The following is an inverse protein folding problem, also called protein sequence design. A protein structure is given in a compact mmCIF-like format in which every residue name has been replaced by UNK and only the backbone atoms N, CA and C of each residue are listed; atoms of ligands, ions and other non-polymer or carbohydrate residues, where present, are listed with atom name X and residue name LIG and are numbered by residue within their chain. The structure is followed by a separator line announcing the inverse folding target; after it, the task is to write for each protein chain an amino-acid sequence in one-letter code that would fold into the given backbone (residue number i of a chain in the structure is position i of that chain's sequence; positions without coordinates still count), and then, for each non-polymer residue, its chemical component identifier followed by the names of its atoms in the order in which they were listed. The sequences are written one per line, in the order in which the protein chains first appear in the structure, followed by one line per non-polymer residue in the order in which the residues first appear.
data_IF_362320382932
#
_entry.id   IF_362320382932
#
_cell.length_a   1.000
_cell.length_b   1.000
_cell.length_c   1.000
_cell.angle_alpha   90.00
_cell.angle_beta   90.00
_cell.angle_gamma   90.00
#
_symmetry.space_group_name_H-M   'P 1'
#
loop_
_entity.id
_entity.type
_entity.pdbx_description
1 polymer ?
#
# COMPACT_ATOMS: atom_id res chain seq x y z
N UNK A 1 4.12 -16.60 10.65
CA UNK A 1 3.79 -14.82 11.19
C UNK A 1 2.93 -14.71 9.76
N UNK A 2 1.12 -14.28 10.49
CA UNK A 2 0.37 -14.03 9.89
C UNK A 2 0.23 -12.15 9.77
N UNK A 3 1.08 -11.83 8.46
CA UNK A 3 1.09 -10.74 8.02
C UNK A 3 -0.82 -10.24 7.67
N UNK A 4 -0.73 -8.74 8.17
CA UNK A 4 -2.06 -8.06 7.75
C UNK A 4 -2.59 -7.96 6.71
N UNK A 5 -3.79 -7.47 6.21
CA UNK A 5 -4.42 -7.99 4.69
C UNK A 5 -3.63 -6.81 4.42
N UNK A 6 -3.82 -5.73 4.85
CA UNK A 6 -3.53 -4.03 4.81
C UNK A 6 -1.54 -4.27 4.51
N UNK A 7 -0.74 -4.76 5.16
CA UNK A 7 0.77 -5.19 4.88
C UNK A 7 0.97 -5.30 3.55
N UNK A 8 -0.04 -6.64 2.79
CA UNK A 8 0.15 -7.22 1.71
C UNK A 8 -0.23 -5.98 0.87
N UNK A 9 -1.19 -5.66 0.59
CA UNK A 9 -1.66 -4.92 -0.14
C UNK A 9 -0.79 -3.66 -0.12
N UNK A 10 -0.20 -3.13 0.97
CA UNK A 10 1.03 -2.26 0.88
C UNK A 10 1.75 -2.32 0.24
N UNK A 11 2.47 -3.60 0.54
CA UNK A 11 3.89 -3.86 0.20
C UNK A 11 3.44 -4.32 -1.63
N UNK A 12 2.46 -4.44 -2.32
CA UNK A 12 2.42 -5.28 -3.44
C UNK A 12 2.45 -3.49 -3.98
N UNK A 13 1.53 -2.66 -3.74
CA UNK A 13 1.44 -1.80 -4.29
C UNK A 13 2.50 -0.81 -4.65
N UNK A 14 3.39 -0.38 -3.57
CA UNK A 14 4.75 0.20 -3.52
C UNK A 14 5.74 -0.31 -4.08
N UNK A 15 5.51 -2.28 -4.10
CA UNK A 15 6.61 -2.87 -5.01
C UNK A 15 6.26 -2.53 -6.45
N UNK A 16 4.77 -2.49 -7.20
CA UNK A 16 4.26 -1.87 -8.49
C UNK A 16 4.97 -0.81 -9.11
N UNK A 17 5.36 0.13 -7.81
CA UNK A 17 5.49 1.45 -8.74
C UNK A 17 7.74 1.08 -8.48
N UNK A 18 8.19 0.09 -8.06
CA UNK A 18 9.60 0.09 -8.55
C UNK A 18 9.86 0.67 -7.35
N UNK A 19 9.55 0.52 -5.68
CA UNK A 19 9.70 1.09 -4.63
C UNK A 19 10.40 -0.31 -4.13
N UNK A 20 11.58 0.04 -2.95
CA UNK A 20 12.04 -1.11 -2.18
C UNK A 20 11.10 -1.02 -0.77
N UNK A 21 10.34 -2.08 -0.28
CA UNK A 21 9.86 -2.36 0.51
C UNK A 21 10.37 -3.05 0.97
N UNK A 22 10.34 -2.65 2.64
CA UNK A 22 10.99 -3.67 4.11
C UNK A 22 9.48 -3.91 4.77
N UNK A 23 9.09 -5.26 5.67
CA UNK A 23 8.03 -5.19 6.35
C UNK A 23 8.96 -5.37 7.49
N UNK A 24 7.77 -5.16 9.01
CA UNK A 24 8.42 -5.99 10.29
C UNK A 24 9.30 -4.97 10.59
N UNK A 25 10.00 -3.67 10.11
CA UNK A 25 11.30 -3.05 10.35
C UNK A 25 11.24 -2.64 11.77
N UNK A 26 12.33 -3.72 12.77
CA UNK A 26 12.04 -3.12 13.81
C UNK A 26 13.69 -1.95 14.24
N UNK A 27 12.20 -1.03 15.11
CA UNK A 27 12.59 0.52 15.44
C UNK A 27 13.24 -0.09 16.81
N UNK A 28 14.57 0.28 16.67
CA UNK A 28 15.08 0.49 18.20
C UNK A 28 15.24 1.97 19.33
N UNK A 29 14.50 1.91 20.34
CA UNK A 29 14.36 2.74 21.45
C UNK A 29 15.48 3.73 21.34
N UNK A 30 15.73 5.05 21.03
CA UNK A 30 16.44 5.94 20.88
C UNK A 30 17.12 6.21 22.79
N UNK A 31 15.96 6.22 23.57
CA UNK A 31 16.48 6.45 24.95
C UNK A 31 16.42 5.57 25.67
N UNK A 32 17.65 4.27 25.10
CA UNK A 32 18.02 3.75 26.05
C UNK A 32 16.91 2.64 26.81
N UNK A 33 15.78 2.73 26.77
CA UNK A 33 14.88 1.91 27.07
C UNK A 33 14.37 0.45 26.05
N UNK A 34 14.03 -0.62 26.95
CA UNK A 34 14.15 -2.13 26.65
C UNK A 34 13.49 -1.76 25.38
N UNK A 35 11.87 -1.01 25.04
CA UNK A 35 11.37 -1.57 24.27
C UNK A 35 11.11 -1.43 22.88
N UNK A 36 11.39 -2.22 22.19
CA UNK A 36 11.35 -2.37 20.98
C UNK A 36 9.77 -2.11 20.15
N UNK A 37 9.60 -1.53 19.31
CA UNK A 37 8.40 -0.61 18.48
C UNK A 37 8.71 -1.48 17.26
N UNK A 38 7.53 -1.94 16.32
CA UNK A 38 7.71 -2.68 14.93
C UNK A 38 7.13 -1.45 13.77
N UNK A 39 7.89 -1.10 13.25
CA UNK A 39 7.24 -0.10 11.91
C UNK A 39 6.68 -1.01 10.96
N UNK A 40 5.17 -1.28 10.61
CA UNK A 40 4.59 -1.85 10.13
C UNK A 40 4.99 -2.43 8.59
N UNK A 41 5.25 -1.35 7.56
CA UNK A 41 5.85 -0.95 6.34
C UNK A 41 7.27 0.14 5.92
N UNK A 42 8.35 0.00 5.34
CA UNK A 42 9.34 0.89 5.26
C UNK A 42 9.08 0.84 4.39
N UNK A 43 8.34 1.74 2.85
CA UNK A 43 8.88 1.88 1.56
C UNK A 43 9.73 3.18 1.09
N UNK A 44 10.92 2.85 0.06
CA UNK A 44 11.66 4.23 -0.13
C UNK A 44 11.71 3.57 -2.12
N UNK A 45 11.57 4.89 -2.34
CA UNK A 45 11.22 5.20 -3.63
C UNK A 45 12.08 6.86 -3.96
N UNK A 46 11.17 7.65 -4.21
CA UNK A 46 11.55 9.20 -4.39
C UNK A 46 11.25 9.67 -3.17
N UNK A 47 10.73 9.13 -2.34
CA UNK A 47 10.15 9.61 -0.91
C UNK A 47 10.13 8.38 -0.56
N UNK A 48 10.39 8.84 1.71
CA UNK A 48 10.53 7.69 2.14
C UNK A 48 9.43 7.79 3.42
N UNK A 49 8.60 6.65 3.11
CA UNK A 49 6.86 6.15 3.60
C UNK A 49 7.21 5.53 4.54
N UNK A 50 6.82 6.29 5.90
CA UNK A 50 6.84 5.16 7.26
C UNK A 50 5.78 4.31 7.12
N UNK A 51 4.91 3.31 6.88
CA UNK A 51 3.81 2.93 7.11
C UNK A 51 3.16 2.37 8.55
N UNK A 52 1.84 2.37 8.85
CA UNK A 52 1.59 1.69 10.00
C UNK A 52 0.25 1.27 9.44
N UNK A 53 0.01 -0.05 9.41
CA UNK A 53 -1.43 -0.73 9.32
C UNK A 53 -2.45 -1.23 10.50
N UNK A 54 -3.76 -0.91 10.16
CA UNK A 54 -4.65 -1.78 11.46
C UNK A 54 -5.60 -2.14 10.26
N UNK A 55 -6.09 -3.61 10.58
CA UNK A 55 -6.81 -3.81 9.98
C UNK A 55 -8.54 -3.47 10.80
N UNK A 56 -8.86 -3.01 11.64
CA UNK A 56 -9.28 -2.91 12.93
C UNK A 56 -9.82 -1.19 12.99
N UNK A 57 -10.82 -1.14 13.64
CA UNK A 57 -11.04 0.08 14.08
C UNK A 57 -10.22 0.40 15.39
N UNK A 58 -8.96 1.05 15.79
CA UNK A 58 -8.68 1.75 16.87
C UNK A 58 -9.18 2.46 17.92
N UNK A 59 -9.25 2.15 18.85
CA UNK A 59 -9.61 3.20 19.86
C UNK A 59 -8.90 4.10 20.27
N UNK A 60 -9.15 5.35 20.47
CA UNK A 60 -8.40 6.64 20.93
C UNK A 60 -7.40 6.32 21.05
N UNK A 61 -6.78 5.06 22.04
CA UNK A 61 -5.53 4.91 23.11
C UNK A 61 -3.98 4.38 21.89
N UNK A 62 -5.25 3.86 20.78
CA UNK A 62 -4.32 2.65 19.60
C UNK A 62 -3.97 3.80 18.82
N UNK A 63 -4.79 4.84 18.49
CA UNK A 63 -4.18 6.34 17.38
C UNK A 63 -2.85 7.09 18.24
N UNK A 64 -2.47 7.32 19.19
CA UNK A 64 -1.44 7.44 20.26
C UNK A 64 -0.02 6.90 19.85
N UNK A 65 -0.32 5.40 20.44
CA UNK A 65 0.79 4.76 20.05
C UNK A 65 1.43 4.88 18.35
N UNK A 66 0.23 5.02 17.42
CA UNK A 66 0.41 4.90 15.98
C UNK A 66 1.61 6.25 15.36
N UNK A 67 0.92 7.23 16.45
CA UNK A 67 1.58 8.58 16.10
C UNK A 67 2.94 8.23 16.83
N UNK A 68 3.35 7.85 17.81
CA UNK A 68 4.58 8.17 18.54
C UNK A 68 5.49 7.27 17.94
N UNK A 69 5.06 5.74 17.52
CA UNK A 69 5.73 4.90 16.64
C UNK A 69 6.47 5.33 15.56
N UNK A 70 5.30 6.12 14.57
CA UNK A 70 5.64 6.89 13.47
C UNK A 70 6.99 8.02 13.56
N UNK A 71 6.92 8.64 14.48
CA UNK A 71 7.63 9.73 15.13
C UNK A 71 9.01 9.00 15.35
N UNK A 72 9.02 7.93 16.44
CA UNK A 72 10.28 7.16 16.54
C UNK A 72 10.57 6.64 15.41
N UNK A 73 9.94 6.36 14.82
CA UNK A 73 10.57 5.54 13.41
C UNK A 73 11.35 6.41 12.30
N UNK A 74 10.92 7.53 12.42
CA UNK A 74 11.41 8.92 11.68
C UNK A 74 12.40 9.31 12.10
N UNK A 75 12.79 9.56 13.16
CA UNK A 75 13.94 9.79 13.99
C UNK A 75 15.36 8.53 13.83
N UNK A 76 14.34 7.13 14.31
CA UNK A 76 15.53 6.14 14.08
C UNK A 76 15.76 5.86 12.62
N UNK A 77 15.32 6.06 11.82
CA UNK A 77 15.48 5.77 10.06
C UNK A 77 16.47 6.92 9.41
N UNK A 78 16.54 7.95 9.77
CA UNK A 78 16.81 9.28 9.58
C UNK A 78 18.25 8.54 10.14
N UNK A 79 18.51 8.38 11.31
CA UNK A 79 20.07 8.15 12.07
C UNK A 79 20.62 6.89 11.55
N UNK A 80 20.03 5.98 11.31
CA UNK A 80 20.66 4.61 11.14
C UNK A 80 20.96 4.55 9.30
N UNK A 81 20.04 5.45 8.49
CA UNK A 81 20.26 5.36 7.41
C UNK A 81 20.33 6.68 6.84
N UNK A 82 21.63 7.00 6.94
CA UNK A 82 22.07 8.69 6.90
C UNK A 82 22.19 8.89 5.10
N UNK A 83 21.59 8.01 4.36
CA UNK A 83 21.99 8.44 2.89
C UNK A 83 20.36 8.91 2.43
N UNK A 84 19.39 7.95 3.35
CA UNK A 84 18.01 8.46 3.39
C UNK A 84 17.18 10.13 3.50
N UNK A 85 18.45 10.84 4.42
CA UNK A 85 18.34 11.75 5.18
C UNK A 85 17.91 13.01 4.64
N UNK A 86 18.45 13.23 3.48
CA UNK A 86 17.93 14.45 2.22
C UNK A 86 16.58 13.77 1.45
N UNK A 87 15.79 12.96 1.70
CA UNK A 87 14.84 12.56 0.72
C UNK A 87 13.14 13.19 1.85
N UNK A 88 12.82 13.42 1.16
CA UNK A 88 11.40 13.78 1.84
C UNK A 88 10.63 12.22 2.99
N UNK A 89 10.35 12.35 4.14
CA UNK A 89 9.61 11.81 5.15
C UNK A 89 8.41 11.80 4.74
N UNK A 90 7.11 10.77 4.79
CA UNK A 90 5.92 10.74 4.93
C UNK A 90 5.55 9.53 5.60
N UNK A 91 4.83 10.37 6.83
CA UNK A 91 4.09 9.07 7.95
C UNK A 91 2.50 8.77 7.04
N UNK A 92 2.32 7.38 7.18
CA UNK A 92 0.96 6.82 6.39
C UNK A 92 0.62 6.48 7.27
N UNK A 93 -0.84 6.27 7.73
CA UNK A 93 -1.65 5.35 8.64
C UNK A 93 -2.66 4.74 7.55
N UNK A 94 -2.72 3.63 7.25
CA UNK A 94 -3.32 2.67 6.33
C UNK A 94 -4.42 1.83 7.06
N UNK A 95 -5.70 1.71 7.05
CA UNK A 95 -6.70 1.29 7.72
C UNK A 95 -8.41 1.18 7.07
N UNK A 96 -8.64 -0.88 7.49
CA UNK A 96 -9.41 -1.21 7.42
C UNK A 96 -10.59 -0.45 7.73
N UNK A 97 -10.84 -0.11 8.86
CA UNK A 97 -11.87 0.64 9.63
C UNK A 97 -11.17 1.58 10.71
N UNK A 98 -11.24 2.85 10.66
CA UNK A 98 -11.43 3.94 11.74
C UNK A 98 -12.26 4.53 12.22
N UNK A 99 -12.53 5.14 13.29
CA UNK A 99 -12.86 6.25 13.85
C UNK A 99 -12.94 7.15 13.32
N UNK A 100 -13.76 8.52 13.34
CA UNK A 100 -13.75 9.41 12.74
C UNK A 100 -12.65 10.34 13.37
N UNK A 101 -12.53 10.13 14.87
CA UNK A 101 -12.04 11.17 15.75
C UNK A 101 -10.39 10.95 15.53
N UNK A 102 -9.84 9.06 15.54
CA UNK A 102 -8.70 8.75 15.23
C UNK A 102 -8.10 9.37 13.94
N UNK A 103 -9.05 9.20 12.76
CA UNK A 103 -8.51 9.54 11.95
C UNK A 103 -8.18 11.39 11.67
N UNK A 104 -8.95 12.12 12.01
CA UNK A 104 -8.76 13.61 12.35
C UNK A 104 -7.61 13.51 13.23
N UNK A 105 -7.42 12.88 14.31
CA UNK A 105 -6.43 13.44 14.98
C UNK A 105 -4.50 12.73 14.57
N UNK A 106 -5.12 12.17 13.53
CA UNK A 106 -4.24 11.33 13.35
C UNK A 106 -3.43 12.68 12.05
N UNK A 107 -4.10 13.18 11.12
CA UNK A 107 -3.93 14.07 10.28
C UNK A 107 -3.60 15.53 11.12
N UNK A 108 -4.39 15.83 12.49
CA UNK A 108 -3.71 16.87 12.76
C UNK A 108 -2.24 17.09 13.22
N UNK A 109 -1.88 15.94 13.23
CA UNK A 109 -0.24 15.34 13.46
C UNK A 109 0.85 15.07 12.27
N UNK A 110 0.14 15.67 10.88
CA UNK A 110 0.58 15.36 9.91
C UNK A 110 0.82 14.05 9.21
N UNK A 111 0.13 13.38 9.76
CA UNK A 111 -0.22 11.04 9.29
C UNK A 111 -1.43 11.59 8.12
N UNK A 112 -0.28 11.15 6.68
CA UNK A 112 -1.84 10.66 5.97
C UNK A 112 -2.21 9.81 6.14
N UNK A 113 -3.56 9.57 5.70
CA UNK A 113 -4.60 8.92 6.16
C UNK A 113 -5.28 8.11 5.10
N UNK A 114 -5.14 6.28 4.55
CA UNK A 114 -5.63 6.18 3.70
C UNK A 114 -6.35 4.79 3.60
N UNK A 115 -7.68 4.73 3.73
CA UNK A 115 -8.84 3.85 3.72
C UNK A 115 -8.13 2.62 3.06
N UNK A 116 -7.91 1.43 3.58
CA UNK A 116 -7.86 0.24 2.73
C UNK A 116 -8.55 0.10 1.55
N UNK A 117 -9.54 0.60 1.39
CA UNK A 117 -10.40 0.46 0.20
C UNK A 117 -10.06 0.94 -0.75
N UNK A 118 -9.31 2.53 -0.92
CA UNK A 118 -8.64 3.27 -1.25
C UNK A 118 -7.83 2.75 -2.08
N UNK A 119 -6.98 2.12 -0.64
CA UNK A 119 -5.28 1.59 -1.38
C UNK A 119 -5.36 0.63 -2.27
N UNK A 120 -6.47 -0.24 -2.09
CA UNK A 120 -7.07 -1.34 -3.09
C UNK A 120 -7.19 -0.80 -4.01
N UNK A 121 -7.94 0.34 -4.33
CA UNK A 121 -8.62 0.62 -5.91
C UNK A 121 -6.98 1.62 -6.54
N UNK A 122 -5.97 2.20 -5.42
CA UNK A 122 -4.59 2.24 -5.95
C UNK A 122 -3.96 1.54 -6.58
N UNK A 123 -3.99 -0.26 -5.67
CA UNK A 123 -3.13 -1.61 -6.25
C UNK A 123 -4.04 -1.82 -7.25
N UNK A 124 -5.12 -1.82 -7.69
CA UNK A 124 -5.60 -2.02 -9.15
C UNK A 124 -5.33 -0.98 -10.17
N UNK A 125 -5.19 0.16 -10.01
CA UNK A 125 -4.27 1.31 -10.76
C UNK A 125 -3.11 0.68 -11.45
N UNK A 126 -2.42 0.54 -10.41
CA UNK A 126 -0.78 0.20 -10.42
C UNK A 126 -0.56 -1.31 -11.15
N UNK A 127 -2.05 -2.17 -10.93
CA UNK A 127 -1.55 -3.66 -11.84
C UNK A 127 -1.51 -3.52 -13.15
N UNK A 128 -2.73 -2.68 -13.30
CA UNK A 128 -2.94 -2.23 -14.63
C UNK A 128 -2.48 -1.74 -15.50
N UNK A 129 -1.51 -0.74 -15.11
CA UNK A 129 -0.03 0.12 -15.47
C UNK A 129 0.72 -0.80 -15.96
N UNK A 130 0.88 -2.13 -14.82
CA UNK A 130 2.24 -2.31 -14.91
C UNK A 130 1.76 -3.93 -15.97
N UNK A 131 1.14 -4.57 -15.86
CA UNK A 131 0.57 -5.08 -16.89
C UNK A 131 0.21 -4.95 -18.69
N UNK A 132 -0.39 -3.88 -18.49
CA UNK A 132 -1.05 -3.14 -19.63
C UNK A 132 0.27 -3.08 -20.66
N UNK A 133 1.45 -2.94 -19.98
CA UNK A 133 2.81 -2.41 -21.00
C UNK A 133 3.43 -4.22 -21.12
N UNK A 134 2.90 -5.10 -20.64
CA UNK A 134 3.33 -7.23 -20.50
C UNK A 134 2.55 -7.01 -22.14
N UNK A 135 1.21 -6.70 -22.00
CA UNK A 135 0.41 -7.34 -23.35
C UNK A 135 0.52 -7.17 -24.37
N UNK A 136 1.45 -8.04 -24.57
CA UNK A 136 2.25 -7.73 -26.01
C UNK A 136 1.48 -9.70 -27.01
N UNK A 137 0.43 -9.19 -27.49
CA UNK A 137 -0.10 -9.69 -28.55
C UNK A 137 -0.10 -11.14 -28.87
N UNK A 138 -1.01 -11.06 -27.85
CA UNK A 138 -1.84 -12.54 -27.51
C UNK A 138 -2.78 -12.81 -28.68
N UNK A 139 -2.81 -13.58 -29.87
CA UNK A 139 -3.92 -13.51 -31.48
C UNK A 139 -4.83 -14.27 -30.90
N UNK A 140 -4.95 -15.36 -29.88
CA UNK A 140 -6.35 -16.08 -29.64
C UNK A 140 -6.90 -15.40 -28.59
N UNK A 141 -7.20 -14.34 -28.03
CA UNK A 141 -7.94 -13.95 -27.84
C UNK A 141 -8.84 -12.73 -28.25
N UNK A 142 -10.48 -12.60 -27.52
CA UNK A 142 -11.39 -12.29 -28.56
C UNK A 142 -10.93 -10.85 -28.33
N UNK A 143 -11.07 -10.10 -29.88
CA UNK A 143 -11.23 -8.40 -29.42
C UNK A 143 -11.85 -7.53 -28.21
N UNK A 144 -11.36 -6.74 -27.26
CA UNK A 144 -12.19 -6.03 -26.51
C UNK A 144 -11.76 -7.02 -25.18
N UNK A 145 -11.84 -8.06 -25.32
CA UNK A 145 -11.30 -8.77 -24.23
C UNK A 145 -10.16 -8.50 -23.11
N UNK A 146 -10.40 -8.19 -21.47
CA UNK A 146 -9.22 -7.75 -21.19
C UNK A 146 -8.88 -9.60 -20.84
N UNK A 147 -6.98 -9.18 -21.04
CA UNK A 147 -6.36 -10.88 -20.29
C UNK A 147 -5.01 -10.18 -20.36
N UNK A 148 -4.16 -10.90 -19.33
CA UNK A 148 -3.33 -10.45 -18.54
C UNK A 148 -2.22 -11.92 -18.48
N UNK A 149 -0.85 -12.11 -19.01
CA UNK A 149 -0.23 -12.75 -18.55
C UNK A 149 0.24 -13.12 -17.55
N UNK A 150 -0.08 -13.86 -17.02
CA UNK A 150 0.24 -14.68 -15.47
C UNK A 150 1.09 -15.29 -14.98
N UNK A 151 2.08 -15.88 -15.89
CA UNK A 151 3.27 -16.94 -15.80
C UNK A 151 4.59 -16.60 -14.68
N UNK A 152 4.83 -15.14 -14.76
CA UNK A 152 5.67 -14.17 -14.20
C UNK A 152 5.29 -13.47 -12.80
N UNK A 153 3.93 -13.39 -13.16
CA UNK A 153 3.73 -12.50 -11.88
C UNK A 153 3.04 -13.63 -10.31
N UNK A 154 3.53 -13.31 -8.70
CA UNK A 154 3.52 -13.99 -7.97
C UNK A 154 2.68 -13.39 -7.12
N UNK A 155 2.34 -14.57 -6.11
CA UNK A 155 1.37 -13.88 -4.97
C UNK A 155 -0.04 -13.08 -5.06
N UNK A 156 0.11 -12.46 -4.43
CA UNK A 156 -1.33 -11.29 -4.78
C UNK A 156 -1.96 -10.53 -6.32
N UNK A 157 -0.94 -10.54 -7.05
CA UNK A 157 -0.82 -10.27 -8.30
C UNK A 157 -1.11 -11.07 -9.04
N UNK A 158 -0.96 -12.17 -8.90
CA UNK A 158 -1.30 -13.79 -9.96
C UNK A 158 -2.84 -13.44 -9.50
N UNK A 159 -3.40 -13.71 -8.21
CA UNK A 159 -4.21 -14.39 -8.14
C UNK A 159 -5.68 -13.19 -8.58
N UNK A 160 -5.19 -11.69 -8.25
CA UNK A 160 -5.90 -10.45 -8.65
C UNK A 160 -6.29 -10.32 -10.42
N UNK A 161 -4.95 -10.78 -11.22
CA UNK A 161 -4.84 -11.23 -12.72
C UNK A 161 -5.63 -12.53 -12.96
N UNK A 162 -5.60 -13.62 -12.19
CA UNK A 162 -6.30 -14.69 -12.67
C UNK A 162 -7.85 -13.96 -12.29
N UNK A 163 -7.98 -13.53 -10.90
CA UNK A 163 -9.45 -12.98 -11.14
C UNK A 163 -10.14 -12.41 -11.74
N UNK A 164 -9.56 -11.11 -12.77
CA UNK A 164 -9.70 -10.27 -13.46
C UNK A 164 -9.78 -10.85 -15.03
N UNK A 165 -9.07 -11.98 -15.45
CA UNK A 165 -9.05 -12.79 -16.78
C UNK A 165 -10.44 -13.55 -16.61
N UNK A 166 -10.77 -14.28 -15.66
CA UNK A 166 -12.21 -14.85 -15.78
C UNK A 166 -13.08 -14.31 -15.16
N UNK A 167 -13.58 -13.06 -14.95
CA UNK A 167 -13.93 -12.40 -14.99
C UNK A 167 -15.26 -12.50 -13.94
N UNK A 168 -14.44 -13.05 -12.61
CA UNK A 168 -15.14 -12.73 -10.72
C UNK A 168 -14.94 -11.94 -10.45
N UNK A 169 -13.74 -10.67 -11.01
CA UNK A 169 -13.89 -9.03 -10.82
C UNK A 169 -13.82 -8.59 -12.08
N UNK A 170 -14.76 -7.76 -12.40
CA UNK A 170 -14.74 -7.14 -13.97
C UNK A 170 -14.53 -5.89 -14.02
N UNK A 171 -14.41 -5.15 -14.99
CA UNK A 171 -13.72 -3.80 -15.47
C UNK A 171 -14.78 -3.07 -15.00
N UNK A 172 -16.17 -3.14 -14.78
CA UNK A 172 -16.83 -2.30 -14.99
C UNK A 172 -17.07 -1.96 -13.31
N UNK A 173 -17.12 -3.21 -12.28
CA UNK A 173 -16.67 -3.24 -10.56
C UNK A 173 -15.56 -2.43 -10.22
N UNK A 174 -14.17 -2.48 -11.43
CA UNK A 174 -13.39 -2.28 -10.57
C UNK A 174 -13.07 -0.56 -10.81
N UNK A 175 -13.47 0.21 -12.83
CA UNK A 175 -13.73 1.12 -12.57
C UNK A 175 -14.74 2.24 -11.59
N UNK A 176 -16.02 1.42 -11.38
CA UNK A 176 -16.89 2.21 -10.38
C UNK A 176 -15.82 2.03 -8.70
N UNK A 177 -15.22 1.31 -8.52
CA UNK A 177 -14.42 1.50 -7.65
C UNK A 177 -13.37 2.93 -7.62
N UNK A 178 -12.70 2.92 -8.76
CA UNK A 178 -11.69 3.79 -8.64
C UNK A 178 -11.79 5.09 -9.03
N UNK A 179 -13.64 5.07 -9.45
CA UNK A 179 -14.49 6.64 -9.55
C UNK A 179 -14.68 7.17 -8.49
N UNK A 180 -15.09 6.08 -7.55
CA UNK A 180 -15.53 6.58 -6.18
C UNK A 180 -13.90 7.23 -5.37
N UNK A 181 -13.22 6.52 -5.49
CA UNK A 181 -11.95 7.41 -5.43
C UNK A 181 -11.29 8.29 -6.47
N UNK A 182 -12.28 8.98 -7.28
CA UNK A 182 -10.92 9.63 -8.16
C UNK A 182 -10.17 9.41 -8.88
N UNK A 183 -9.66 8.19 -9.16
CA UNK A 183 -8.88 7.60 -9.86
C UNK A 183 -9.18 7.48 -11.48
N UNK A 184 -8.41 7.39 -12.34
CA UNK A 184 -8.59 6.82 -13.88
C UNK A 184 -8.95 5.53 -13.78
N UNK A 185 -10.20 5.20 -15.15
CA UNK A 185 -10.46 3.84 -15.13
C UNK A 185 -9.47 2.99 -16.05
N UNK A 186 -9.38 1.83 -16.00
CA UNK A 186 -8.66 0.83 -16.26
C UNK A 186 -7.60 1.31 -17.74
N UNK A 187 -6.84 0.82 -18.01
CA UNK A 187 -6.72 1.21 -19.89
C UNK A 187 -7.86 0.28 -20.77
N UNK A 188 -7.98 0.62 -21.70
CA UNK A 188 -8.94 0.07 -22.66
C UNK A 188 -8.21 -1.48 -22.85
N UNK A 189 -9.22 -2.78 -23.13
CA UNK A 189 -8.72 -3.76 -23.58
C UNK A 189 -8.31 -3.56 -25.20
N UNK A 190 -7.75 -4.60 -26.05
CA UNK A 190 -7.00 -4.26 -27.08
C UNK A 190 -7.76 -5.38 -27.91
#
# INVERSE_FOLDING_TARGET
MKYSNSEFIVERYYRLKKWLVEKDVPILPQNGKRFWSDLDVLAVGDEVHLISCKDFLPSNKEIDRVIQNLENAEEYIKKEYNYLKNKTFKKIYVYGGSGKISIEKAQKNGIETIDLKDLLAKYFKELDRYLSKMNLGRKDIKKGQRYYIVGELEGLDKFMSFLLNHNFINDETVNNLLEKNRIDRLSKPK
#
